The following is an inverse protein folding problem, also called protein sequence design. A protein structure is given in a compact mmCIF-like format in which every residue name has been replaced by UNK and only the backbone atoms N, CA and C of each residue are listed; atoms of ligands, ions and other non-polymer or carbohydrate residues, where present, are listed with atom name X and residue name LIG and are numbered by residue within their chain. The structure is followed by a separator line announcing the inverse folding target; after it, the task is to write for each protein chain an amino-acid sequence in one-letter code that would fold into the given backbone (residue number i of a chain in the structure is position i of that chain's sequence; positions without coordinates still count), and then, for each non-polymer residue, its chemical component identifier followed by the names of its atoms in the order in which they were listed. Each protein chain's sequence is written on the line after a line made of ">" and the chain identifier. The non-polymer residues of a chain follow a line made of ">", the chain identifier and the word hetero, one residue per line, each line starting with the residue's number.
data_IF_351163058705
#
_entry.id   IF_351163058705
#
_cell.length_a   1.000
_cell.length_b   1.000
_cell.length_c   1.000
_cell.angle_alpha   90.00
_cell.angle_beta   90.00
_cell.angle_gamma   90.00
#
_symmetry.space_group_name_H-M   'P 1'
#
loop_
_entity.id
_entity.type
_entity.pdbx_description
1 polymer ?
#
# COMPACT_ATOMS: atom_id res chain seq x y z
N UNK A 1 0.47 31.08 -31.11
CA UNK A 1 -0.83 30.44 -31.30
C UNK A 1 -0.50 29.26 -30.49
N UNK A 2 -0.85 28.82 -29.35
CA UNK A 2 -1.23 29.45 -28.20
C UNK A 2 -1.41 28.11 -27.09
N UNK A 3 -0.52 28.57 -26.03
CA UNK A 3 -1.78 28.16 -24.93
C UNK A 3 -1.24 26.74 -23.62
N UNK A 4 -0.10 26.37 -24.13
CA UNK A 4 0.24 24.86 -23.23
C UNK A 4 1.74 24.49 -22.63
N UNK A 5 2.05 25.73 -23.20
CA UNK A 5 3.76 25.84 -22.09
C UNK A 5 4.68 26.11 -20.93
N UNK A 6 3.22 27.16 -20.53
CA UNK A 6 3.44 27.72 -19.21
C UNK A 6 2.61 27.57 -18.05
N UNK A 7 1.89 26.42 -17.71
CA UNK A 7 1.25 26.03 -16.62
C UNK A 7 1.66 24.91 -16.35
N UNK A 8 2.85 24.30 -16.13
CA UNK A 8 3.64 23.14 -15.09
C UNK A 8 4.89 23.57 -15.21
N UNK A 9 5.13 24.37 -14.28
CA UNK A 9 6.49 24.34 -13.77
C UNK A 9 6.86 23.07 -13.55
N UNK A 10 7.33 22.71 -14.43
CA UNK A 10 8.03 21.00 -15.28
C UNK A 10 9.00 21.04 -14.09
N UNK A 11 9.03 20.36 -12.75
CA UNK A 11 10.35 20.34 -11.96
C UNK A 11 10.55 18.50 -12.88
N UNK A 12 11.46 18.51 -13.66
CA UNK A 12 12.25 17.70 -14.68
C UNK A 12 12.74 16.25 -13.81
N UNK A 13 12.73 16.50 -12.37
CA UNK A 13 13.02 15.05 -11.50
C UNK A 13 12.07 14.34 -11.00
N UNK A 14 10.61 15.08 -11.52
CA UNK A 14 9.78 14.15 -11.62
C UNK A 14 9.55 13.55 -12.39
N UNK A 15 9.65 13.55 -13.62
CA UNK A 15 9.05 12.63 -14.87
C UNK A 15 10.71 11.84 -14.54
N UNK A 16 11.84 11.75 -14.48
CA UNK A 16 13.32 11.22 -14.33
C UNK A 16 12.84 10.19 -13.35
N UNK A 17 11.83 10.61 -12.20
CA UNK A 17 11.60 9.49 -10.74
C UNK A 17 10.46 8.61 -11.65
N UNK A 18 9.84 9.04 -12.18
CA UNK A 18 8.58 8.26 -12.74
C UNK A 18 9.21 6.94 -13.96
N UNK A 19 9.95 7.97 -14.92
CA UNK A 19 10.91 6.93 -15.56
C UNK A 19 11.76 6.02 -15.33
N UNK A 20 12.28 6.38 -14.41
CA UNK A 20 13.03 5.16 -13.58
C UNK A 20 12.62 4.16 -12.82
N UNK A 21 11.31 4.68 -12.31
CA UNK A 21 10.10 3.61 -11.98
C UNK A 21 10.19 2.71 -13.07
N UNK A 22 9.65 3.16 -13.98
CA UNK A 22 8.88 2.54 -15.10
C UNK A 22 10.08 1.70 -16.07
N UNK A 23 11.58 2.28 -16.12
CA UNK A 23 12.48 1.73 -16.43
C UNK A 23 13.15 0.23 -15.79
N UNK A 24 12.84 0.47 -14.50
CA UNK A 24 13.38 -0.69 -13.21
C UNK A 24 12.39 -1.73 -13.46
N UNK A 25 10.55 -1.19 -13.95
CA UNK A 25 9.47 -2.06 -13.20
C UNK A 25 9.23 -2.94 -15.22
N UNK A 26 10.43 -2.10 -16.45
CA UNK A 26 10.38 -3.17 -17.66
C UNK A 26 11.53 -3.99 -17.76
N UNK A 27 11.92 -4.73 -16.94
CA UNK A 27 13.39 -5.58 -17.05
C UNK A 27 12.42 -6.77 -16.45
N UNK A 28 11.19 -6.79 -15.82
CA UNK A 28 10.84 -8.47 -15.11
C UNK A 28 8.88 -8.57 -15.58
N UNK A 29 9.51 -8.89 -16.90
CA UNK A 29 7.78 -9.80 -17.31
C UNK A 29 7.81 -10.67 -16.55
N UNK A 30 7.33 -10.58 -15.71
CA UNK A 30 6.18 -11.90 -15.01
C UNK A 30 5.01 -12.56 -15.44
N UNK A 31 4.68 -14.03 -15.50
CA UNK A 31 3.42 -14.32 -16.17
C UNK A 31 2.31 -13.65 -15.44
N UNK A 32 1.01 -14.01 -15.69
CA UNK A 32 -0.05 -13.35 -15.20
C UNK A 32 -0.41 -15.06 -14.35
N UNK A 33 -0.02 -16.24 -14.68
CA UNK A 33 -0.44 -17.51 -13.77
C UNK A 33 0.49 -17.30 -12.90
N UNK A 34 1.38 -16.69 -12.14
CA UNK A 34 2.11 -16.99 -10.82
C UNK A 34 1.61 -16.49 -9.84
N UNK A 35 0.93 -15.41 -10.29
CA UNK A 35 0.39 -14.35 -9.03
C UNK A 35 -0.99 -15.08 -7.98
N UNK A 36 -1.60 -16.35 -8.59
CA UNK A 36 -2.72 -16.89 -8.24
C UNK A 36 -2.44 -18.06 -7.35
N UNK A 37 -1.45 -18.58 -8.02
CA UNK A 37 -0.48 -20.07 -6.33
C UNK A 37 -0.10 -19.64 -5.24
N UNK A 38 0.38 -18.39 -5.21
CA UNK A 38 1.07 -17.64 -3.40
C UNK A 38 -0.29 -17.02 -3.28
N UNK A 39 -1.09 -16.99 -3.91
CA UNK A 39 -2.30 -16.23 -2.89
C UNK A 39 -3.22 -16.74 -2.02
N UNK A 40 -3.10 -18.47 -2.86
CA UNK A 40 -3.95 -19.48 -2.43
C UNK A 40 -3.52 -20.07 -1.46
N UNK A 41 -2.17 -20.17 -1.27
CA UNK A 41 -1.59 -20.83 -0.24
C UNK A 41 -1.26 -19.89 0.66
N UNK A 42 -1.65 -18.91 0.16
CA UNK A 42 -1.11 -17.62 1.90
C UNK A 42 -2.42 -17.85 2.38
N UNK A 43 -3.16 -17.62 1.54
CA UNK A 43 -4.94 -17.88 2.26
C UNK A 43 -4.93 -18.92 3.35
N UNK A 44 -4.76 -20.38 2.74
CA UNK A 44 -4.90 -21.50 3.83
C UNK A 44 -3.90 -21.21 5.08
N UNK A 45 -2.65 -20.54 4.51
CA UNK A 45 -2.00 -20.34 6.15
C UNK A 45 -2.58 -19.02 6.93
N UNK A 46 -3.24 -18.48 6.20
CA UNK A 46 -3.68 -17.34 7.47
C UNK A 46 -4.62 -17.74 7.69
N UNK A 47 -6.09 -18.70 6.95
CA UNK A 47 -7.06 -19.25 8.34
C UNK A 47 -6.41 -19.97 9.30
N UNK A 48 -5.90 -20.98 9.63
CA UNK A 48 -5.28 -21.29 10.73
C UNK A 48 -4.68 -20.32 12.03
N UNK A 49 -4.60 -19.24 11.75
CA UNK A 49 -4.47 -18.26 12.68
C UNK A 49 -5.38 -17.75 13.57
N UNK A 50 -6.26 -17.50 12.66
CA UNK A 50 -7.64 -16.40 12.51
C UNK A 50 -8.92 -17.56 13.60
N UNK A 51 -8.95 -19.15 13.72
CA UNK A 51 -9.66 -19.99 14.44
C UNK A 51 -9.50 -20.30 16.02
N UNK A 52 -8.32 -19.07 16.43
CA UNK A 52 -8.24 -19.43 17.84
C UNK A 52 -8.61 -18.04 18.56
N UNK A 53 -9.67 -17.28 18.42
CA UNK A 53 -9.75 -15.39 18.78
C UNK A 53 -10.40 -15.07 18.95
N UNK A 54 -10.58 -14.27 19.99
CA UNK A 54 -12.27 -13.44 20.72
C UNK A 54 -12.00 -11.69 20.16
N UNK A 55 -13.11 -11.07 20.23
CA UNK A 55 -12.90 -9.62 20.28
C UNK A 55 -12.56 -8.81 20.99
N UNK A 56 -11.64 -7.59 20.49
CA UNK A 56 -11.11 -6.34 21.26
C UNK A 56 -11.09 -5.09 20.23
N UNK A 57 -11.79 -4.08 20.40
CA UNK A 57 -12.17 -3.20 19.31
C UNK A 57 -10.98 -2.23 19.65
N UNK A 58 -10.08 -1.52 18.90
CA UNK A 58 -9.58 -0.50 18.81
C UNK A 58 -7.77 -0.69 19.02
N UNK A 59 -7.08 -2.13 19.01
CA UNK A 59 -5.94 -1.90 19.14
C UNK A 59 -4.81 -3.02 17.84
N UNK A 60 -3.78 -2.22 17.36
CA UNK A 60 -2.54 -2.83 17.42
C UNK A 60 -2.23 -4.02 18.36
N UNK A 61 -1.61 -5.00 17.73
CA UNK A 61 -1.16 -5.92 18.73
C UNK A 61 -1.26 -6.56 19.75
N UNK A 62 -2.71 -7.13 19.52
CA UNK A 62 -3.70 -7.98 20.57
C UNK A 62 -3.28 -9.44 19.60
N UNK A 63 -3.56 -10.67 20.67
CA UNK A 63 -3.02 -11.79 20.41
C UNK A 63 -3.66 -12.69 19.61
N UNK A 64 -5.42 -11.44 19.83
CA UNK A 64 -6.82 -11.57 19.24
C UNK A 64 -6.82 -11.20 17.96
N UNK A 65 -7.77 -11.91 16.77
CA UNK A 65 -8.21 -10.96 15.41
C UNK A 65 -9.21 -10.19 16.17
N UNK A 66 -9.54 -8.85 15.66
CA UNK A 66 -10.80 -7.95 16.26
C UNK A 66 -12.14 -8.63 15.51
N UNK A 67 -12.73 -8.27 15.67
CA UNK A 67 -14.35 -8.58 15.13
C UNK A 67 -14.41 -8.02 13.38
N UNK A 68 -13.57 -6.63 13.22
CA UNK A 68 -13.59 -5.93 12.36
C UNK A 68 -12.49 -6.98 11.13
N UNK A 69 -13.43 -6.76 10.14
CA UNK A 69 -12.67 -7.16 8.49
C UNK A 69 -11.40 -6.60 8.69
N UNK A 70 -10.46 -7.41 8.21
CA UNK A 70 -8.75 -6.84 8.35
C UNK A 70 -8.36 -7.56 6.96
N UNK A 71 -6.85 -7.34 6.91
CA UNK A 71 -6.23 -7.61 5.79
C UNK A 71 -5.90 -9.17 5.64
N UNK A 72 -5.99 -9.73 6.84
CA UNK A 72 -5.73 -11.44 6.70
C UNK A 72 -7.43 -12.28 6.65
N UNK A 73 -8.72 -11.52 7.06
CA UNK A 73 -9.56 -11.72 7.01
C UNK A 73 -10.51 -11.82 5.59
N UNK A 74 -9.89 -10.92 5.31
CA UNK A 74 -10.62 -10.47 3.60
C UNK A 74 -10.66 -11.37 2.51
N UNK A 75 -11.39 -11.78 1.68
CA UNK A 75 -11.43 -12.99 0.89
C UNK A 75 -10.79 -12.64 -0.23
N UNK A 76 -10.19 -11.64 -0.52
CA UNK A 76 -9.73 -11.37 -1.79
C UNK A 76 -7.95 -11.31 -1.56
N UNK A 77 -7.93 -11.45 -0.04
CA UNK A 77 -6.61 -11.52 0.48
C UNK A 77 -5.75 -9.70 0.60
N UNK A 78 -4.84 -9.48 0.87
CA UNK A 78 -4.55 -8.05 1.72
C UNK A 78 -4.85 -6.98 0.72
N UNK A 79 -4.26 -7.30 -0.67
CA UNK A 79 -3.89 -6.32 -1.67
C UNK A 79 -5.54 -5.63 -2.29
N UNK A 80 -6.48 -6.59 -2.40
CA UNK A 80 -7.79 -6.16 -2.46
C UNK A 80 -8.10 -5.41 -1.57
N UNK A 81 -7.62 -5.87 -0.39
CA UNK A 81 -8.32 -4.97 0.91
C UNK A 81 -8.00 -3.73 0.85
N UNK A 82 -6.44 -3.50 0.96
CA UNK A 82 -5.99 -2.43 1.29
C UNK A 82 -6.55 -1.54 -0.17
N UNK A 83 -6.68 -2.31 -1.79
CA UNK A 83 -7.23 -1.26 -2.48
C UNK A 83 -9.11 -0.79 -2.20
N UNK A 84 -9.23 -1.61 -1.77
CA UNK A 84 -11.08 -1.22 -1.47
C UNK A 84 -10.95 -0.21 -0.11
N UNK A 85 -10.39 -0.59 0.73
CA UNK A 85 -10.08 0.69 2.01
C UNK A 85 -9.75 2.02 1.35
N UNK A 86 -8.36 1.84 0.43
CA UNK A 86 -7.93 3.33 0.59
C UNK A 86 -9.35 3.90 -0.92
N UNK A 87 -9.25 2.74 -1.64
CA UNK A 87 -10.65 3.75 -2.78
C UNK A 87 -11.91 4.58 -2.00
N UNK A 88 -12.17 3.44 -1.17
CA UNK A 88 -13.59 3.29 -0.42
C UNK A 88 -13.51 5.09 0.56
N UNK A 89 -12.27 5.10 1.57
CA UNK A 89 -12.17 5.73 2.61
C UNK A 89 -11.57 7.68 2.16
N UNK A 90 -10.80 7.13 0.74
CA UNK A 90 -10.65 8.57 0.06
C UNK A 90 -10.49 8.50 -0.93
N UNK A 91 -11.97 8.60 -1.55
CA UNK A 91 -12.46 8.90 -2.52
C UNK A 91 -12.12 10.28 -3.59
N UNK A 92 -11.52 11.59 -2.87
CA UNK A 92 -11.09 12.52 -2.88
C UNK A 92 -9.44 12.29 -3.78
N UNK A 93 -8.74 11.01 -3.53
CA UNK A 93 -7.45 10.99 -4.37
C UNK A 93 -7.29 9.95 -5.17
N UNK A 94 -7.05 10.39 -6.01
CA UNK A 94 -6.54 9.05 -7.33
C UNK A 94 -5.50 8.19 -6.89
N UNK A 95 -5.90 6.93 -6.45
CA UNK A 95 -4.86 5.80 -5.84
C UNK A 95 -4.76 4.97 -6.80
N UNK A 96 -3.39 5.27 -7.00
CA UNK A 96 -2.97 3.69 -7.85
C UNK A 96 -1.91 3.11 -7.36
N UNK A 97 -1.74 1.88 -7.37
CA UNK A 97 -0.96 0.77 -6.92
C UNK A 97 0.18 -0.15 -7.92
N UNK A 98 1.44 0.16 -7.61
CA UNK A 98 3.03 -0.46 -8.50
C UNK A 98 3.17 -1.70 -7.21
N UNK A 99 3.45 -3.11 -7.86
CA UNK A 99 4.08 -4.40 -7.04
C UNK A 99 5.50 -3.70 -6.83
N UNK A 100 6.05 -4.12 -6.17
CA UNK A 100 7.90 -3.74 -5.82
C UNK A 100 8.60 -4.99 -6.25
N UNK A 101 10.00 -5.14 -6.23
CA UNK A 101 10.70 -6.14 -6.83
C UNK A 101 10.38 -7.57 -6.06
N UNK A 102 9.79 -8.10 -6.44
CA UNK A 102 10.13 -10.04 -6.02
C UNK A 102 8.46 -10.16 -5.60
N UNK A 103 7.18 -8.99 -5.93
CA UNK A 103 6.13 -9.36 -4.89
C UNK A 103 5.74 -9.35 -3.49
N UNK A 104 6.73 -9.06 -2.97
CA UNK A 104 6.84 -8.45 -1.28
C UNK A 104 6.51 -8.11 -0.78
N UNK A 105 6.46 -6.57 -1.76
CA UNK A 105 6.39 -5.25 -1.66
C UNK A 105 5.20 -4.89 -2.64
N UNK A 106 4.07 -3.87 -2.35
CA UNK A 106 3.29 -2.78 -3.26
C UNK A 106 3.44 -1.68 -2.91
N UNK A 107 3.48 -1.11 -3.45
CA UNK A 107 3.25 0.76 -3.45
C UNK A 107 2.26 1.53 -3.87
N UNK A 108 1.46 1.88 -2.90
CA UNK A 108 0.15 2.71 -3.13
C UNK A 108 0.69 4.05 -3.24
N UNK A 109 0.21 4.54 -4.23
CA UNK A 109 0.10 6.34 -4.40
C UNK A 109 -0.80 7.16 -4.21
N UNK A 110 -0.94 8.14 -3.35
CA UNK A 110 -1.97 8.83 -3.42
C UNK A 110 -1.86 10.28 -4.31
N UNK A 111 -2.84 10.48 -4.72
CA UNK A 111 -2.70 11.54 -6.01
C UNK A 111 -3.47 12.69 -5.45
N UNK A 112 -3.40 14.32 -5.40
CA UNK A 112 -4.89 15.05 -5.47
C UNK A 112 -4.31 16.18 -6.33
N UNK A 113 -5.01 16.62 -7.28
CA UNK A 113 -4.26 17.73 -8.43
C UNK A 113 -2.82 17.40 -8.74
N UNK A 114 -2.80 16.05 -9.28
CA UNK A 114 -1.69 16.06 -9.97
C UNK A 114 -0.54 15.87 -9.08
N UNK A 115 -0.61 16.37 -7.96
CA UNK A 115 0.76 16.12 -7.32
C UNK A 115 0.57 14.55 -5.89
N UNK A 116 1.84 14.09 -5.84
CA UNK A 116 1.92 12.91 -4.92
C UNK A 116 1.57 13.64 -3.71
N UNK A 117 0.50 13.04 -2.69
CA UNK A 117 0.29 13.71 -1.33
C UNK A 117 0.41 12.52 -0.29
N UNK A 118 0.83 11.23 -0.92
CA UNK A 118 1.01 10.07 0.38
C UNK A 118 1.58 9.46 -0.10
N UNK A 119 2.96 8.36 0.12
CA UNK A 119 3.24 7.02 -0.61
C UNK A 119 2.42 6.05 0.03
N UNK A 120 1.89 4.82 -0.02
CA UNK A 120 2.28 3.58 1.22
C UNK A 120 2.62 2.45 0.69
N UNK A 121 3.68 2.17 1.54
CA UNK A 121 4.32 0.94 1.45
C UNK A 121 3.23 -0.64 2.05
N UNK A 122 2.62 -1.36 1.83
CA UNK A 122 2.25 -2.45 1.69
C UNK A 122 3.35 -3.50 1.67
N UNK A 123 3.89 -4.27 2.49
CA UNK A 123 5.42 -5.27 2.67
C UNK A 123 5.18 -6.35 3.47
N UNK A 124 5.93 -7.66 3.32
CA UNK A 124 6.16 -8.70 4.39
C UNK A 124 6.85 -7.78 5.32
N UNK A 125 7.06 -8.46 6.84
CA UNK A 125 7.77 -7.88 7.47
C UNK A 125 9.58 -8.19 7.40
N UNK A 126 9.52 -9.19 6.64
CA UNK A 126 10.94 -9.86 6.52
C UNK A 126 11.72 -8.50 5.21
N UNK A 127 10.86 -7.63 4.47
CA UNK A 127 11.89 -6.89 3.70
C UNK A 127 11.69 -5.77 4.31
N UNK A 128 13.07 -4.92 4.01
CA UNK A 128 13.51 -3.86 4.58
C UNK A 128 13.65 -2.85 4.03
N UNK A 129 12.46 -1.92 3.47
CA UNK A 129 12.28 -1.15 2.60
C UNK A 129 13.27 0.62 2.90
N UNK A 130 14.16 0.52 3.08
CA UNK A 130 14.89 2.05 3.57
C UNK A 130 15.09 2.93 2.66
N UNK A 131 14.97 3.04 1.27
CA UNK A 131 15.21 3.49 0.27
C UNK A 131 13.94 4.28 -0.06
N UNK A 132 13.01 4.04 0.01
CA UNK A 132 11.65 4.73 -0.78
C UNK A 132 11.38 5.93 0.11
N UNK A 133 11.73 5.15 1.52
CA UNK A 133 11.36 5.67 3.09
C UNK A 133 11.94 7.10 2.60
N UNK A 134 13.28 7.19 2.47
CA UNK A 134 14.33 7.95 2.19
C UNK A 134 13.87 8.99 1.21
N UNK A 135 13.94 8.57 -0.06
CA UNK A 135 13.68 9.26 -1.34
C UNK A 135 11.99 9.93 -0.96
N UNK A 136 11.31 9.86 -0.75
CA UNK A 136 9.71 10.28 0.10
C UNK A 136 10.68 11.44 1.10
N UNK A 137 11.02 11.22 2.15
CA UNK A 137 11.73 12.32 3.28
C UNK A 137 12.74 13.50 2.57
N UNK A 138 13.38 13.27 1.17
CA UNK A 138 14.16 14.23 0.67
C UNK A 138 13.36 14.86 -0.06
N UNK A 139 11.75 14.47 -0.88
CA UNK A 139 10.42 15.16 -1.28
C UNK A 139 9.77 16.09 -0.70
N UNK A 140 9.83 15.58 0.93
CA UNK A 140 8.69 15.97 1.45
C UNK A 140 7.33 15.63 1.44
N UNK A 141 7.46 13.86 1.10
CA UNK A 141 6.11 13.71 0.39
C UNK A 141 5.84 12.37 1.81
N UNK A 142 4.40 12.94 2.44
CA UNK A 142 4.53 11.91 3.70
C UNK A 142 4.47 10.36 3.13
N UNK A 143 4.74 9.61 3.93
CA UNK A 143 4.92 8.16 3.78
C UNK A 143 4.48 7.37 4.68
N UNK A 144 3.87 6.30 4.36
CA UNK A 144 3.49 5.60 5.66
C UNK A 144 3.73 4.10 5.26
N UNK A 145 3.75 2.78 5.74
CA UNK A 145 3.79 1.34 5.80
C UNK A 145 3.08 0.76 6.83
N UNK A 146 2.23 -0.33 5.76
CA UNK A 146 1.84 -1.71 6.75
C UNK A 146 2.07 -2.68 6.39
N UNK A 147 2.30 -3.74 7.18
CA UNK A 147 2.60 -5.27 7.24
C UNK A 147 1.77 -6.12 6.69
N UNK A 148 1.77 -6.93 5.60
CA UNK A 148 1.03 -8.05 5.68
C UNK A 148 0.64 -8.89 6.42
N UNK A 149 1.98 -9.60 7.00
CA UNK A 149 1.85 -10.97 6.93
C UNK A 149 2.94 -10.64 8.79
N UNK A 150 2.31 -9.66 9.07
CA UNK A 150 3.16 -9.59 10.62
C UNK A 150 2.21 -9.78 11.83
N UNK A 151 2.43 -10.43 12.63
CA UNK A 151 1.37 -11.37 13.52
C UNK A 151 1.32 -10.06 14.28
N UNK A 152 -0.10 -9.95 15.18
CA UNK A 152 -0.71 -8.72 15.46
C UNK A 152 -1.13 -7.54 14.93
N UNK A 153 -0.77 -7.43 13.79
CA UNK A 153 -1.50 -6.40 12.82
C UNK A 153 -1.78 -6.65 12.04
N UNK A 154 -3.49 -7.06 12.62
CA UNK A 154 -4.38 -7.16 11.98
C UNK A 154 -4.75 -6.32 10.53
N UNK A 155 -4.40 -4.89 10.25
CA UNK A 155 -4.81 -4.36 9.79
C UNK A 155 -6.55 -4.40 9.68
N UNK A 156 -6.66 -4.21 10.72
CA UNK A 156 -8.42 -3.43 10.15
C UNK A 156 -8.76 -2.36 9.83
N UNK A 157 -10.07 -1.98 9.13
CA UNK A 157 -10.19 -0.90 7.96
C UNK A 157 -10.18 0.62 8.84
N UNK A 158 -10.48 0.40 10.31
CA UNK A 158 -10.73 1.52 10.83
C UNK A 158 -9.27 1.83 11.29
N UNK A 159 -8.60 1.21 11.69
CA UNK A 159 -7.17 1.11 11.76
C UNK A 159 -6.36 2.13 10.68
N UNK A 160 -6.58 1.15 9.18
CA UNK A 160 -6.21 2.00 7.98
C UNK A 160 -6.35 3.19 7.95
N UNK A 161 -7.59 3.13 7.99
CA UNK A 161 -8.24 4.65 8.11
C UNK A 161 -7.30 5.89 8.64
N UNK A 162 -7.99 5.36 9.79
CA UNK A 162 -7.23 6.39 11.16
C UNK A 162 -5.63 6.75 10.96
N UNK A 163 -5.07 5.90 10.56
CA UNK A 163 -3.62 6.17 10.05
C UNK A 163 -3.15 6.90 8.90
N UNK A 164 -3.82 6.43 7.83
CA UNK A 164 -4.12 7.06 6.56
C UNK A 164 -4.22 8.54 6.57
N UNK A 165 -5.68 9.16 7.12
CA UNK A 165 -5.76 10.15 7.25
C UNK A 165 -4.72 10.79 8.40
N UNK A 166 -4.14 10.78 9.30
CA UNK A 166 -3.03 11.71 10.00
C UNK A 166 -2.34 11.74 9.41
N UNK A 167 -1.52 10.83 8.20
CA UNK A 167 -0.48 10.90 7.63
C UNK A 167 -0.76 12.19 6.38
N UNK A 168 -2.06 11.85 5.59
CA UNK A 168 -2.34 13.19 4.77
C UNK A 168 -2.87 14.76 5.39
N UNK A 169 -2.62 14.93 7.04
CA UNK A 169 -2.43 15.81 7.60
C UNK A 169 -3.83 16.22 7.66
N UNK A 170 -4.86 15.23 8.40
CA UNK A 170 -5.58 15.07 8.87
C UNK A 170 -6.03 15.27 10.30
#
# INVERSE_FOLDING_TARGET
>A
MGLLKNLLGGKPELEALADQIKETLHSVQLSPQDAGVFAEREYQRRQQTAENASPAYGTWGGDTPPAEENSFTYPGGYLPYFDMVFRTEFPEYDVQYTPGANSRITVFTFRRGGETALIVEIMNSACSAQKLRRDCARQGIPYLRYYYDHEGWWNTRSYVTERTRRALGG
#
